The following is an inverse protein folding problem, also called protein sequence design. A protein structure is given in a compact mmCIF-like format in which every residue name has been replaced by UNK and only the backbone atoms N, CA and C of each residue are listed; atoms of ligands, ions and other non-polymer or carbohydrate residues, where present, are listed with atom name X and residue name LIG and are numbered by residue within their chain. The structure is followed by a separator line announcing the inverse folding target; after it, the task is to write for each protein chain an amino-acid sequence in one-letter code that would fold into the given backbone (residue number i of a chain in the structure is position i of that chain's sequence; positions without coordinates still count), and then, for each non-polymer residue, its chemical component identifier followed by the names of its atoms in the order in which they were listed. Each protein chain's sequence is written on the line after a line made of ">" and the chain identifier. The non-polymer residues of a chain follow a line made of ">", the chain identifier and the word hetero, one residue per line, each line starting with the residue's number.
data_IF_139342118628
#
_entry.id   IF_139342118628
#
_cell.length_a   1.000
_cell.length_b   1.000
_cell.length_c   1.000
_cell.angle_alpha   90.00
_cell.angle_beta   90.00
_cell.angle_gamma   90.00
#
_symmetry.space_group_name_H-M   'P 1'
#
loop_
_entity.id
_entity.type
_entity.pdbx_description
1 polymer ?
#
# COMPACT_ATOMS: atom_id res chain seq x y z
N UNK A 1 -3.93 -57.45 -1.92
CA UNK A 1 -2.95 -57.00 -1.59
C UNK A 1 -3.52 -55.74 -0.78
N UNK A 2 -3.16 -55.10 0.58
CA UNK A 2 -3.99 -53.51 1.06
C UNK A 2 -3.49 -52.47 0.04
N UNK A 3 -4.65 -51.69 -0.04
CA UNK A 3 -4.37 -50.19 -0.94
C UNK A 3 -3.96 -49.29 0.52
N UNK A 4 -2.75 -48.32 0.14
CA UNK A 4 -2.07 -47.65 1.15
C UNK A 4 -3.22 -46.22 0.76
N UNK A 5 -3.45 -45.58 1.79
CA UNK A 5 -4.35 -44.23 2.11
C UNK A 5 -2.93 -43.42 2.46
N UNK A 6 -2.83 -41.80 1.93
CA UNK A 6 -2.24 -40.99 2.10
C UNK A 6 -3.43 -39.82 3.43
N UNK A 7 -2.26 -40.02 4.58
CA UNK A 7 -2.76 -39.05 5.91
C UNK A 7 -2.04 -37.71 5.48
N UNK A 8 -2.88 -36.78 5.94
CA UNK A 8 -1.64 -35.92 6.04
C UNK A 8 -1.44 -35.22 7.44
N UNK A 9 -0.23 -34.53 7.87
CA UNK A 9 -0.47 -34.38 9.61
C UNK A 9 -1.08 -32.78 9.45
N UNK A 10 -2.36 -32.97 10.07
CA UNK A 10 -2.80 -31.52 10.26
C UNK A 10 -2.28 -30.18 10.73
N UNK A 11 -0.71 -30.82 11.68
CA UNK A 11 0.30 -29.56 11.81
C UNK A 11 0.52 -28.80 10.93
N UNK A 12 1.28 -29.79 10.00
CA UNK A 12 2.04 -29.05 8.66
C UNK A 12 3.25 -28.61 8.65
N UNK A 13 3.99 -27.53 8.10
CA UNK A 13 5.12 -27.34 8.37
C UNK A 13 4.79 -25.69 8.31
N UNK A 14 5.05 -24.62 9.15
CA UNK A 14 4.33 -23.08 9.36
C UNK A 14 5.98 -22.80 8.16
N UNK A 15 5.67 -21.83 7.23
CA UNK A 15 5.90 -21.25 6.27
C UNK A 15 7.36 -20.69 6.93
N UNK A 16 8.25 -20.63 6.11
CA UNK A 16 9.71 -19.80 6.47
C UNK A 16 9.41 -18.11 6.96
N UNK A 17 9.11 -18.16 7.90
CA UNK A 17 9.10 -16.32 7.78
C UNK A 17 9.96 -15.77 7.87
N UNK A 18 9.97 -14.35 6.92
CA UNK A 18 11.12 -14.09 6.22
C UNK A 18 10.85 -12.72 6.50
N UNK A 19 11.56 -12.22 7.84
CA UNK A 19 11.53 -10.56 8.12
C UNK A 19 11.70 -9.29 6.69
N UNK A 20 10.10 -8.62 6.60
CA UNK A 20 10.69 -7.45 6.10
C UNK A 20 10.83 -6.05 6.66
N UNK A 21 12.32 -5.81 6.24
CA UNK A 21 12.27 -4.08 6.36
C UNK A 21 11.20 -3.34 6.72
N UNK A 22 11.12 -2.48 7.16
CA UNK A 22 9.99 -0.76 6.77
C UNK A 22 10.73 -0.53 5.83
N UNK A 23 10.00 0.33 4.92
CA UNK A 23 9.99 1.35 4.07
C UNK A 23 11.40 2.18 5.02
N UNK A 24 12.90 2.25 4.34
CA UNK A 24 13.78 3.13 4.74
C UNK A 24 12.81 4.94 4.94
N UNK A 25 12.88 5.45 6.09
CA UNK A 25 12.62 6.95 6.35
C UNK A 25 12.96 7.87 5.64
N UNK A 26 12.45 8.68 5.12
CA UNK A 26 13.16 10.39 4.49
C UNK A 26 13.44 11.09 5.47
N UNK A 27 14.45 11.50 5.36
CA UNK A 27 14.23 13.10 6.09
C UNK A 27 13.86 14.26 6.15
N UNK A 28 13.38 14.11 4.64
CA UNK A 28 12.43 15.49 4.89
C UNK A 28 11.08 14.95 3.53
N UNK A 29 10.50 15.36 3.37
CA UNK A 29 9.39 15.47 2.79
C UNK A 29 9.46 16.72 1.06
N UNK A 30 10.28 17.62 1.63
CA UNK A 30 10.28 19.03 1.06
C UNK A 30 11.09 18.46 -0.50
N UNK A 31 10.15 18.67 -1.69
CA UNK A 31 10.50 18.42 -3.03
C UNK A 31 9.88 17.01 -3.31
N UNK A 32 9.47 16.19 -2.51
CA UNK A 32 9.28 14.70 -2.51
C UNK A 32 7.85 14.50 -3.01
N UNK A 33 7.79 13.69 -3.91
CA UNK A 33 6.65 12.83 -4.00
C UNK A 33 5.90 11.56 -3.45
N UNK A 34 4.74 12.28 -2.67
CA UNK A 34 4.37 11.62 -1.99
C UNK A 34 2.52 11.39 -3.08
N UNK A 35 2.14 9.20 -3.00
CA UNK A 35 1.49 9.50 -3.34
C UNK A 35 0.08 9.00 -2.10
N UNK A 36 -1.11 9.66 -2.48
CA UNK A 36 -2.31 9.38 -1.62
C UNK A 36 -2.71 8.55 -2.21
N UNK A 37 -3.37 7.18 -2.16
CA UNK A 37 -3.54 5.99 -2.42
C UNK A 37 -4.55 5.78 -1.48
N UNK A 38 -6.18 6.55 -2.74
CA UNK A 38 -7.47 6.01 -1.99
C UNK A 38 -7.74 4.56 -2.29
N UNK A 39 -7.88 3.33 -1.35
CA UNK A 39 -7.80 2.09 -1.36
C UNK A 39 -9.28 1.84 -1.50
N UNK A 40 -9.86 2.48 -1.78
CA UNK A 40 -11.57 2.18 -2.28
C UNK A 40 -12.53 1.89 -1.25
N UNK A 41 -12.28 2.43 -0.09
CA UNK A 41 -12.62 2.04 1.24
C UNK A 41 -13.56 3.13 1.49
N UNK A 42 -14.75 3.15 2.18
CA UNK A 42 -16.00 3.61 2.56
C UNK A 42 -15.33 5.58 2.42
N UNK A 43 -15.64 6.37 2.08
CA UNK A 43 -15.23 7.80 2.44
C UNK A 43 -13.73 8.28 2.20
N UNK A 44 -12.97 6.73 1.67
CA UNK A 44 -11.28 7.27 1.93
C UNK A 44 -11.06 8.18 0.61
N UNK A 45 -11.75 8.50 -0.57
CA UNK A 45 -11.72 9.40 -1.24
C UNK A 45 -11.85 11.11 -0.79
N UNK A 46 -12.88 11.61 0.00
CA UNK A 46 -12.40 12.49 0.73
C UNK A 46 -11.71 12.87 1.46
N UNK A 47 -11.43 11.81 2.36
CA UNK A 47 -9.98 12.27 3.60
C UNK A 47 -9.03 12.46 2.56
N UNK A 48 -8.56 11.43 1.23
CA UNK A 48 -7.75 12.02 0.52
C UNK A 48 -7.67 13.13 -0.37
N UNK A 49 -8.43 13.75 -0.45
CA UNK A 49 -8.52 15.01 -1.21
C UNK A 49 -8.84 16.07 -0.41
N UNK A 50 -8.80 15.88 0.91
CA UNK A 50 -8.51 16.93 2.34
C UNK A 50 -7.01 16.80 2.52
N UNK A 51 -6.07 15.74 2.75
CA UNK A 51 -5.15 15.62 2.92
C UNK A 51 -3.92 16.29 1.94
N UNK A 52 -4.56 15.92 0.64
CA UNK A 52 -4.08 17.06 -0.77
C UNK A 52 -3.84 18.39 -0.33
N UNK A 53 -5.15 18.86 -0.30
CA UNK A 53 -5.38 20.64 -0.08
C UNK A 53 -4.77 20.55 1.74
N UNK A 54 -4.94 19.95 2.22
CA UNK A 54 -4.29 20.24 3.73
C UNK A 54 -2.46 20.60 3.35
N UNK A 55 -1.86 19.52 2.33
CA UNK A 55 -0.18 19.45 1.71
C UNK A 55 0.20 20.68 0.91
N UNK A 56 -1.10 21.42 0.27
CA UNK A 56 -0.86 22.23 -0.52
C UNK A 56 -0.89 23.49 0.09
N UNK A 57 -1.77 23.82 1.34
CA UNK A 57 -1.99 24.76 2.64
C UNK A 57 -0.55 24.84 3.35
N UNK A 58 -0.02 23.54 3.48
CA UNK A 58 1.15 23.50 4.96
C UNK A 58 2.31 23.19 4.60
N UNK A 59 2.48 22.59 3.49
CA UNK A 59 3.78 21.80 2.98
C UNK A 59 3.57 22.00 1.64
N UNK A 60 4.04 23.33 0.63
CA UNK A 60 3.58 23.40 -0.68
C UNK A 60 4.51 22.83 -1.38
N UNK A 61 5.89 22.38 -0.78
CA UNK A 61 7.26 21.76 -1.47
C UNK A 61 6.84 20.73 -1.61
N UNK A 62 5.54 19.86 -1.22
CA UNK A 62 5.56 18.70 -1.47
C UNK A 62 4.77 18.38 -2.45
N UNK A 63 5.01 17.09 -3.75
CA UNK A 63 4.77 17.22 -4.49
C UNK A 63 3.05 16.30 -4.28
N UNK A 64 2.06 16.26 -4.13
CA UNK A 64 1.12 15.26 -3.55
C UNK A 64 0.52 14.49 -4.95
N UNK A 65 0.03 13.47 -5.43
CA UNK A 65 -1.04 13.08 -6.60
C UNK A 65 -1.73 11.56 -5.59
N UNK A 66 -2.99 11.81 -5.95
CA UNK A 66 -3.93 10.53 -5.75
C UNK A 66 -4.01 10.25 -6.67
N UNK A 67 -4.15 8.59 -6.38
CA UNK A 67 -4.15 7.37 -7.03
C UNK A 67 -5.07 5.94 -6.30
N UNK A 68 -5.84 5.59 -7.24
CA UNK A 68 -6.78 4.42 -6.68
C UNK A 68 -6.28 3.14 -7.70
N UNK A 69 -6.26 1.83 -7.11
CA UNK A 69 -6.06 0.54 -7.48
C UNK A 69 -7.84 0.29 -8.26
N UNK A 70 -7.73 -0.55 -9.01
CA UNK A 70 -8.30 -0.85 -10.22
C UNK A 70 -10.03 -1.74 -8.90
N UNK A 71 -9.37 -2.48 -8.46
CA UNK A 71 -10.60 -3.00 -7.42
C UNK A 71 -9.98 -3.16 -6.18
N UNK A 72 -11.13 -2.87 -5.01
CA UNK A 72 -11.21 -3.07 -3.71
C UNK A 72 -10.39 -4.68 -3.50
N UNK A 73 -9.56 -4.92 -2.21
CA UNK A 73 -8.96 -6.13 -2.04
C UNK A 73 -8.18 -6.67 -3.14
N UNK A 74 -7.68 -6.02 -4.10
CA UNK A 74 -6.91 -6.83 -5.26
C UNK A 74 -5.92 -6.11 -5.24
N UNK A 75 -4.71 -6.55 -5.30
CA UNK A 75 -3.50 -5.88 -5.67
C UNK A 75 -3.25 -5.41 -7.29
N UNK A 76 -2.95 -4.53 -7.41
CA UNK A 76 -2.97 -3.67 -8.75
C UNK A 76 -1.22 -3.47 -8.71
N UNK A 77 -0.58 -4.60 -9.59
CA UNK A 77 0.53 -4.58 -9.46
C UNK A 77 1.21 -3.08 -10.89
N UNK A 78 0.15 -2.48 -11.41
CA UNK A 78 0.81 -1.70 -12.61
C UNK A 78 0.62 -0.38 -11.60
N UNK A 79 -0.58 -0.18 -11.02
CA UNK A 79 -0.59 1.32 -9.81
C UNK A 79 0.85 0.97 -8.86
N UNK A 80 0.99 0.09 -8.16
CA UNK A 80 2.16 -0.16 -7.65
C UNK A 80 3.45 -0.18 -8.09
N UNK A 81 3.32 -0.71 -9.61
CA UNK A 81 4.89 -0.19 -10.21
C UNK A 81 5.14 1.37 -10.56
N UNK A 82 4.07 2.39 -10.98
CA UNK A 82 4.08 3.10 -11.11
C UNK A 82 4.23 4.37 -9.93
N UNK A 83 4.13 4.24 -8.53
CA UNK A 83 4.41 4.50 -7.09
C UNK A 83 5.90 4.08 -7.03
N UNK A 84 6.60 2.81 -6.90
CA UNK A 84 7.67 2.44 -7.22
C UNK A 84 8.57 3.63 -8.14
N UNK A 85 8.12 3.25 -9.13
CA UNK A 85 8.89 4.45 -10.20
C UNK A 85 9.11 5.92 -9.88
N UNK A 86 7.91 6.60 -9.44
CA UNK A 86 8.07 7.79 -9.38
C UNK A 86 7.61 8.41 -7.97
N UNK A 87 7.32 8.15 -7.32
CA UNK A 87 6.96 8.17 -5.95
C UNK A 87 7.70 7.68 -4.68
N UNK A 88 8.26 8.60 -3.99
CA UNK A 88 9.04 8.79 -3.09
C UNK A 88 8.64 8.27 -1.51
N UNK A 89 7.67 8.69 -1.34
CA UNK A 89 6.45 8.13 -0.51
C UNK A 89 4.73 7.84 -0.89
N UNK A 90 3.93 6.87 -0.13
CA UNK A 90 2.81 6.76 -0.30
C UNK A 90 2.16 6.76 1.12
N UNK A 91 0.66 7.21 1.03
CA UNK A 91 0.39 7.64 2.18
C UNK A 91 -1.30 6.35 1.56
N UNK A 92 -1.57 5.94 2.34
CA UNK A 92 -2.95 4.60 2.07
C UNK A 92 -3.92 4.64 2.49
N UNK A 93 -5.16 5.04 2.20
CA UNK A 93 -6.30 5.75 2.90
C UNK A 93 -7.17 4.31 3.20
N UNK A 94 -6.75 3.33 3.90
CA UNK A 94 -7.31 2.35 4.36
C UNK A 94 -8.43 2.49 5.52
N UNK A 95 -9.93 2.81 4.90
CA UNK A 95 -10.93 3.42 5.95
C UNK A 95 -10.96 2.52 6.99
N UNK A 96 -12.22 2.46 7.30
CA UNK A 96 -12.85 1.32 8.37
C UNK A 96 -14.56 0.47 7.82
#
# INVERSE_FOLDING_TARGET
>A
MAQQISILDPRGYPPKVVGKQLAPRLDSLDGKSVYLVDCLFDNSEIFMDEMRDWFAANMPQVNTKIIKPRESWVDDPDMRASIEADGDAAILGVGL
#
